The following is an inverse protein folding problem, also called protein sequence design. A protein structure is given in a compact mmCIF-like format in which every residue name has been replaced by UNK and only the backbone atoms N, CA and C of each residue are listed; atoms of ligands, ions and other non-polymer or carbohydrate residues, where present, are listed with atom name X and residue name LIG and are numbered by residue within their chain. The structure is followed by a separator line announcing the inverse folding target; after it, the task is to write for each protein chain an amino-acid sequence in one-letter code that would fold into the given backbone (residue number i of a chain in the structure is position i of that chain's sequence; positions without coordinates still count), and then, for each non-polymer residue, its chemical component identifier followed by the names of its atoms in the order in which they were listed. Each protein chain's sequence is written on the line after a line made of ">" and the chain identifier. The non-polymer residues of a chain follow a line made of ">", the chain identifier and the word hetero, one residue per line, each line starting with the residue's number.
data_IF_260694277133
#
_entry.id   IF_260694277133
#
_cell.length_a   1.000
_cell.length_b   1.000
_cell.length_c   1.000
_cell.angle_alpha   90.00
_cell.angle_beta   90.00
_cell.angle_gamma   90.00
#
_symmetry.space_group_name_H-M   'P 1'
#
loop_
_entity.id
_entity.type
_entity.pdbx_description
1 polymer ?
#
# COMPACT_ATOMS: atom_id res chain seq x y z
N UNK A 1 12.95 -24.69 -0.50
CA UNK A 1 11.89 -23.62 0.20
C UNK A 1 10.73 -23.59 -0.41
N UNK A 2 9.80 -23.46 -0.53
CA UNK A 2 8.14 -23.98 -1.03
C UNK A 2 8.01 -22.85 -1.27
N UNK A 3 7.80 -22.50 -2.66
CA UNK A 3 7.56 -21.06 -3.62
C UNK A 3 6.03 -21.13 -2.75
N UNK A 4 5.82 -19.77 -2.21
CA UNK A 4 3.90 -19.62 -2.06
C UNK A 4 3.60 -18.84 -3.42
N UNK A 5 2.75 -19.46 -4.07
CA UNK A 5 1.75 -18.68 -5.07
C UNK A 5 1.42 -17.14 -4.26
N UNK A 6 1.50 -16.15 -4.53
CA UNK A 6 0.86 -15.03 -4.43
C UNK A 6 -0.27 -14.42 -5.08
N UNK A 7 -1.80 -14.52 -4.86
CA UNK A 7 -2.24 -14.18 -5.24
C UNK A 7 -2.41 -12.29 -5.72
N UNK A 8 -2.95 -12.19 -6.51
CA UNK A 8 -3.29 -10.58 -6.85
C UNK A 8 -3.94 -9.58 -5.80
N UNK A 9 -4.70 -10.43 -4.85
CA UNK A 9 -5.46 -9.93 -4.23
C UNK A 9 -4.74 -10.52 -2.15
N UNK A 10 -5.00 -9.66 -1.77
CA UNK A 10 -4.23 -10.27 -0.44
C UNK A 10 -5.23 -9.49 1.47
N UNK A 11 -5.79 -9.96 1.76
CA UNK A 11 -6.59 -9.86 3.02
C UNK A 11 -5.75 -9.48 3.78
N UNK A 12 -6.93 -8.40 4.76
CA UNK A 12 -6.05 -7.24 5.46
C UNK A 12 -7.57 -6.36 6.46
N UNK A 13 -7.69 -8.04 7.23
CA UNK A 13 -8.70 -7.35 8.40
C UNK A 13 -8.53 -6.32 9.14
N UNK A 14 -7.15 -5.43 9.34
CA UNK A 14 -7.14 -4.27 9.72
C UNK A 14 -7.35 -3.31 8.87
N UNK A 15 -7.93 -3.58 8.05
CA UNK A 15 -8.60 -2.15 7.14
C UNK A 15 -9.98 -1.88 7.69
N UNK A 16 -10.64 -2.72 8.38
CA UNK A 16 -12.33 -2.56 8.79
C UNK A 16 -12.24 -1.30 9.25
N UNK A 17 -13.15 -0.53 9.03
CA UNK A 17 -13.44 0.95 9.07
C UNK A 17 -12.78 1.67 7.65
N UNK A 18 -12.23 1.55 6.63
CA UNK A 18 -11.58 2.02 5.67
C UNK A 18 -12.66 2.37 4.97
N UNK A 19 -13.15 3.31 4.13
CA UNK A 19 -13.80 2.88 2.81
C UNK A 19 -13.57 2.21 1.25
N UNK A 20 -14.56 1.39 0.66
CA UNK A 20 -14.51 0.84 -0.19
C UNK A 20 -13.83 1.87 -1.53
N UNK A 21 -13.16 1.25 -2.63
CA UNK A 21 -13.24 1.71 -3.58
C UNK A 21 -14.12 1.75 -4.78
N UNK A 22 -14.84 2.62 -5.31
CA UNK A 22 -15.47 2.01 -6.87
C UNK A 22 -14.38 0.99 -7.86
N UNK A 23 -15.51 0.45 -8.39
CA UNK A 23 -14.50 -0.68 -9.29
C UNK A 23 -13.87 -0.21 -10.20
N UNK A 24 -13.97 1.48 -10.46
CA UNK A 24 -12.75 1.80 -11.66
C UNK A 24 -11.06 2.44 -10.94
N UNK A 25 -11.47 1.97 -9.22
CA UNK A 25 -10.41 2.59 -8.55
C UNK A 25 -9.93 4.00 -8.14
N UNK A 26 -10.77 4.86 -8.79
CA UNK A 26 -11.07 6.08 -8.77
C UNK A 26 -11.08 6.73 -7.61
N UNK A 27 -12.27 6.55 -6.83
CA UNK A 27 -12.56 6.99 -5.84
C UNK A 27 -13.01 6.29 -4.40
N UNK A 28 -13.19 6.52 -3.51
CA UNK A 28 -13.87 6.13 -2.27
C UNK A 28 -15.51 5.88 -2.55
N UNK A 29 -16.36 5.01 -2.42
CA UNK A 29 -17.58 5.09 -1.58
C UNK A 29 -18.19 5.42 -0.32
N UNK A 30 -18.48 6.66 0.01
CA UNK A 30 -18.30 7.07 1.22
C UNK A 30 -19.24 6.21 1.60
N UNK A 31 -20.23 5.80 1.48
CA UNK A 31 -21.36 4.98 2.11
C UNK A 31 -20.97 3.49 2.57
N UNK A 32 -19.68 2.70 2.48
CA UNK A 32 -19.97 1.35 1.92
C UNK A 32 -18.46 1.22 2.82
N UNK A 33 -17.82 -0.08 3.29
CA UNK A 33 -16.82 -0.18 4.22
C UNK A 33 -16.12 -1.24 3.08
N UNK A 34 -14.76 -0.92 2.99
CA UNK A 34 -13.89 -1.82 2.57
C UNK A 34 -14.24 -3.46 3.08
N UNK A 35 -14.18 -4.32 1.88
CA UNK A 35 -14.17 -5.52 2.58
C UNK A 35 -12.99 -6.25 2.71
N UNK A 36 -11.60 -5.55 3.05
CA UNK A 36 -10.50 -5.84 3.29
C UNK A 36 -9.35 -6.08 2.64
N UNK A 37 -9.93 -6.49 1.38
CA UNK A 37 -8.97 -6.92 0.06
C UNK A 37 -8.44 -6.19 -0.76
N UNK A 38 -7.29 -5.82 -0.77
CA UNK A 38 -6.24 -4.43 -1.60
C UNK A 38 -5.50 -5.32 -2.60
N UNK A 39 -4.81 -4.96 -3.51
CA UNK A 39 -4.11 -5.55 -4.78
C UNK A 39 -2.29 -5.33 -4.06
N UNK A 40 -1.78 -6.53 -4.20
CA UNK A 40 -0.58 -6.09 -3.68
C UNK A 40 0.24 -6.30 -5.14
N UNK A 41 1.95 -5.51 -5.17
CA UNK A 41 2.52 -5.26 -6.19
C UNK A 41 3.97 -5.22 -5.75
N UNK A 42 5.15 -5.69 -6.59
CA UNK A 42 6.29 -5.37 -6.15
C UNK A 42 7.04 -4.74 -7.10
N UNK A 43 7.92 -3.42 -6.89
CA UNK A 43 7.88 -2.58 -7.95
C UNK A 43 6.98 -2.53 -9.18
N UNK A 44 5.49 -2.22 -8.94
CA UNK A 44 4.43 -1.98 -9.53
C UNK A 44 4.36 -3.11 -10.39
N UNK A 45 4.84 -4.05 -10.35
CA UNK A 45 4.15 -5.41 -11.07
C UNK A 45 3.49 -6.04 -9.99
N UNK A 46 2.22 -6.66 -10.80
CA UNK A 46 1.63 -7.37 -9.81
C UNK A 46 2.25 -8.77 -9.14
N UNK A 47 2.00 -9.09 -7.89
CA UNK A 47 2.82 -10.37 -7.51
C UNK A 47 2.75 -11.53 -7.89
N UNK A 48 1.06 -11.48 -8.37
CA UNK A 48 0.90 -12.71 -9.01
C UNK A 48 1.54 -13.09 -10.58
N UNK A 49 2.32 -11.75 -10.99
CA UNK A 49 2.97 -11.91 -12.40
C UNK A 49 4.34 -12.54 -11.87
N UNK A 50 5.52 -12.28 -11.19
CA UNK A 50 6.31 -12.19 -10.58
C UNK A 50 6.71 -13.66 -10.54
N UNK A 51 7.20 -14.84 -11.24
CA UNK A 51 8.25 -16.41 -11.00
C UNK A 51 8.96 -16.38 -10.34
N UNK A 52 9.58 -14.99 -9.58
CA UNK A 52 10.75 -15.09 -8.50
C UNK A 52 10.17 -13.98 -7.53
N UNK A 53 10.41 -13.72 -6.26
CA UNK A 53 10.99 -12.52 -5.60
C UNK A 53 11.82 -12.59 -4.86
N UNK A 54 13.03 -11.38 -4.76
CA UNK A 54 13.83 -11.36 -3.95
C UNK A 54 13.56 -11.44 -2.75
N UNK A 55 14.87 -12.36 -1.52
CA UNK A 55 14.75 -12.36 -0.69
C UNK A 55 13.79 -11.12 0.42
N UNK A 56 14.52 -10.02 0.27
CA UNK A 56 14.00 -8.99 0.58
C UNK A 56 12.58 -8.02 0.60
N UNK A 57 12.43 -8.71 -0.37
CA UNK A 57 10.84 -8.69 -1.15
C UNK A 57 9.55 -9.70 -0.08
N UNK A 58 10.44 -10.97 -0.31
CA UNK A 58 9.65 -12.05 0.48
C UNK A 58 9.59 -11.79 1.97
N UNK A 59 10.68 -11.28 2.49
CA UNK A 59 10.50 -10.60 4.06
C UNK A 59 9.84 -9.70 4.27
N UNK A 60 9.74 -8.74 3.50
CA UNK A 60 8.42 -7.66 3.07
C UNK A 60 7.76 -7.88 3.76
N UNK A 61 6.55 -9.16 2.64
CA UNK A 61 5.75 -9.65 2.88
C UNK A 61 5.09 -10.10 3.72
N UNK A 62 5.87 -11.15 4.42
CA UNK A 62 6.04 -12.30 5.39
C UNK A 62 5.73 -10.71 6.83
N UNK A 63 6.76 -9.92 6.73
CA UNK A 63 6.25 -9.46 8.58
C UNK A 63 5.11 -8.10 7.96
N UNK A 64 4.59 -8.10 7.01
CA UNK A 64 3.59 -7.33 6.38
C UNK A 64 2.08 -8.22 6.99
N UNK A 65 2.27 -9.58 6.94
CA UNK A 65 1.47 -10.74 7.16
C UNK A 65 1.20 -10.64 9.06
N UNK A 66 2.67 -10.83 9.53
CA UNK A 66 2.46 -10.83 10.86
C UNK A 66 2.00 -9.28 11.51
N UNK A 67 2.03 -8.52 11.00
CA UNK A 67 2.01 -7.63 11.56
C UNK A 67 1.04 -6.35 10.97
N UNK A 68 -0.43 -6.94 10.48
CA UNK A 68 -0.84 -6.24 9.93
C UNK A 68 -1.84 -4.93 10.63
N UNK A 69 -2.24 -5.49 11.75
CA UNK A 69 -2.53 -4.61 12.57
C UNK A 69 -1.93 -3.56 13.21
N UNK A 70 -0.42 -3.73 13.72
CA UNK A 70 0.29 -2.63 13.74
C UNK A 70 0.38 -1.76 13.02
N UNK A 71 0.63 -1.80 11.78
CA UNK A 71 1.11 -1.83 10.26
C UNK A 71 -0.38 -0.29 9.99
N UNK A 72 -1.06 -0.90 10.14
CA UNK A 72 -2.49 -0.04 9.78
C UNK A 72 -2.81 1.01 11.09
N UNK A 73 -2.53 0.89 12.20
CA UNK A 73 -2.97 1.33 13.10
C UNK A 73 -1.81 2.75 12.82
N UNK A 74 -0.37 2.57 12.51
CA UNK A 74 0.55 3.37 12.47
C UNK A 74 0.55 3.95 11.31
N UNK A 75 -0.11 3.63 10.36
CA UNK A 75 -0.28 4.51 8.69
C UNK A 75 -1.77 5.12 9.08
N UNK A 76 -2.45 4.98 9.85
CA UNK A 76 -3.71 5.39 10.57
C UNK A 76 -3.50 6.95 11.55
N UNK A 77 -2.60 6.48 12.62
CA UNK A 77 -2.19 7.81 13.21
C UNK A 77 -1.30 8.66 12.22
N UNK A 78 -0.85 8.41 11.39
CA UNK A 78 0.02 9.47 10.67
C UNK A 78 -0.82 9.99 9.80
N UNK A 79 -2.09 9.51 8.76
CA UNK A 79 -3.04 10.07 8.25
C UNK A 79 -4.10 10.87 9.42
N UNK A 80 -4.01 10.96 10.34
CA UNK A 80 -5.29 11.56 11.04
C UNK A 80 -4.22 12.73 11.40
N UNK A 81 -2.81 13.25 10.99
CA UNK A 81 -2.30 14.61 10.70
C UNK A 81 -3.16 15.63 9.65
N UNK A 82 -3.63 14.77 8.76
CA UNK A 82 -4.15 15.36 7.84
C UNK A 82 -5.61 15.39 7.98
N UNK A 83 -6.16 14.34 7.98
CA UNK A 83 -7.46 14.09 8.01
C UNK A 83 -8.60 13.58 9.23
N UNK A 84 -9.52 14.52 9.42
CA UNK A 84 -10.29 14.21 11.17
C UNK A 84 -10.67 12.96 11.03
N UNK A 85 -10.70 12.09 10.49
CA UNK A 85 -11.12 10.48 10.31
C UNK A 85 -10.98 9.36 9.31
N UNK A 86 -9.31 9.55 9.09
CA UNK A 86 -8.87 8.44 7.68
C UNK A 86 -9.19 7.61 7.45
N UNK A 87 -10.38 6.61 8.10
CA UNK A 87 -10.99 5.41 8.21
C UNK A 87 -12.37 5.91 7.17
N UNK A 88 -12.94 7.06 7.89
CA UNK A 88 -14.30 6.91 6.71
C UNK A 88 -14.06 7.96 5.68
N UNK A 89 -12.91 8.78 5.05
CA UNK A 89 -12.52 9.49 4.44
C UNK A 89 -11.77 8.67 3.16
N UNK A 90 -10.81 7.78 4.07
CA UNK A 90 -10.15 7.08 2.79
C UNK A 90 -10.72 5.74 2.66
N UNK A 91 -10.02 5.45 1.27
CA UNK A 91 -9.94 3.70 0.72
C UNK A 91 -8.62 3.55 0.30
N UNK A 92 -8.33 2.27 0.76
CA UNK A 92 -6.88 1.52 0.12
C UNK A 92 -6.96 1.02 -0.82
N UNK A 93 -6.38 1.58 -2.10
CA UNK A 93 -5.88 1.24 -3.37
C UNK A 93 -5.27 0.28 -3.73
N UNK A 94 -4.12 -0.22 -3.10
CA UNK A 94 -2.71 -0.90 -3.13
C UNK A 94 -1.47 -1.30 -2.35
N UNK A 95 -1.41 -1.77 -2.03
CA UNK A 95 0.29 -1.94 -1.49
C UNK A 95 1.25 -2.23 -2.35
N UNK A 96 2.29 -1.83 -2.19
CA UNK A 96 3.54 -1.70 -3.40
C UNK A 96 4.98 -2.01 -2.58
N UNK A 97 5.63 -3.21 -2.94
CA UNK A 97 6.93 -3.37 -2.20
C UNK A 97 7.92 -2.55 -2.75
N UNK A 98 8.75 -2.22 -2.34
CA UNK A 98 9.28 -0.97 -3.09
C UNK A 98 11.19 -2.03 -3.83
N UNK A 99 11.62 -1.50 -4.55
CA UNK A 99 13.04 -1.66 -4.85
C UNK A 99 13.74 -1.36 -4.28
N UNK A 100 13.64 -0.29 -2.93
CA UNK A 100 14.70 -0.07 -1.79
C UNK A 100 14.18 -0.79 -1.02
N UNK A 101 15.74 -1.18 -0.42
CA UNK A 101 15.63 -2.15 0.99
C UNK A 101 16.86 -1.46 2.70
N UNK A 102 16.44 -1.95 3.33
CA UNK A 102 17.29 -1.68 4.40
C UNK A 102 17.17 -2.97 5.90
N UNK A 103 18.35 -3.44 5.88
CA UNK A 103 18.36 -4.22 7.51
C UNK A 103 17.50 -5.99 6.60
N UNK A 104 17.70 -6.52 5.34
CA UNK A 104 17.59 -7.56 4.74
C UNK A 104 15.67 -7.38 4.55
N UNK A 105 15.53 -6.41 4.65
CA UNK A 105 13.84 -5.78 4.11
C UNK A 105 13.67 -4.74 3.43
N UNK A 106 12.61 -4.63 2.06
CA UNK A 106 12.10 -3.88 1.43
C UNK A 106 11.16 -2.64 2.45
N UNK A 107 11.46 -1.60 1.79
CA UNK A 107 10.18 -0.84 1.89
C UNK A 107 8.93 -1.01 1.18
N UNK A 108 7.66 -0.60 2.38
CA UNK A 108 6.16 -0.96 1.76
C UNK A 108 5.63 0.47 1.32
N UNK A 109 5.20 0.56 0.57
CA UNK A 109 4.16 2.07 0.26
C UNK A 109 2.75 1.60 0.22
N UNK A 110 2.08 2.42 0.77
CA UNK A 110 0.66 2.28 0.98
C UNK A 110 -0.15 2.80 0.17
N UNK A 111 -1.07 3.39 -0.95
CA UNK A 111 -1.44 4.50 -1.51
C UNK A 111 -3.27 3.93 -1.65
N UNK A 112 -3.55 5.42 -0.48
CA UNK A 112 -5.19 5.91 -1.00
C UNK A 112 -5.40 6.45 -1.37
N UNK A 113 -6.41 6.23 -1.88
CA UNK A 113 -7.99 7.47 -2.31
C UNK A 113 -8.47 8.36 -1.51
N UNK A 114 -9.43 9.62 -1.93
CA UNK A 114 -10.15 10.10 -1.10
C UNK A 114 -11.15 10.11 -2.35
N UNK A 115 -12.32 10.77 -1.84
CA UNK A 115 -13.27 10.93 -3.14
C UNK A 115 -13.63 11.62 -4.10
N UNK A 116 -12.51 12.18 -3.93
CA UNK A 116 -12.51 13.12 -5.00
C UNK A 116 -11.00 12.91 -5.98
N UNK A 117 -10.17 11.19 -5.91
CA UNK A 117 -9.57 10.55 -6.21
C UNK A 117 -8.55 11.01 -6.37
N UNK A 118 -7.96 12.14 -4.75
CA UNK A 118 -6.62 12.19 -4.46
C UNK A 118 -5.90 11.12 -3.90
N UNK A 119 -4.48 11.08 -4.50
CA UNK A 119 -3.65 9.83 -4.34
C UNK A 119 -3.12 10.14 -3.17
N UNK A 120 -2.77 9.73 -1.74
CA UNK A 120 -1.99 9.51 -0.76
C UNK A 120 -1.05 8.84 -0.31
N UNK A 121 0.34 8.95 0.10
CA UNK A 121 1.23 7.43 0.09
C UNK A 121 1.73 7.87 1.40
N UNK A 122 1.68 6.60 2.04
CA UNK A 122 2.51 6.27 3.07
C UNK A 122 3.62 4.91 3.21
N UNK A 123 4.56 5.60 2.81
CA UNK A 123 5.76 4.79 3.20
C UNK A 123 6.53 4.16 4.29
N UNK A 124 6.35 2.93 4.48
CA UNK A 124 7.19 2.52 5.45
C UNK A 124 8.31 1.61 5.16
N UNK A 125 9.02 1.28 5.98
CA UNK A 125 10.03 0.29 6.64
C UNK A 125 9.72 -0.38 8.20
N UNK A 126 9.37 -1.60 7.77
CA UNK A 126 8.61 -2.43 8.98
C UNK A 126 7.50 -1.93 9.43
N UNK A 127 6.67 -1.40 10.81
CA UNK A 127 6.16 -0.98 11.15
C UNK A 127 6.04 0.75 11.29
N UNK A 128 7.10 1.14 10.92
CA UNK A 128 7.55 2.83 11.04
C UNK A 128 7.65 3.65 9.43
N UNK A 129 6.75 4.87 9.84
CA UNK A 129 6.45 5.80 8.81
C UNK A 129 7.95 5.92 8.35
N UNK A 130 8.42 6.15 7.07
CA UNK A 130 9.32 7.08 6.59
C UNK A 130 9.28 8.47 6.12
N UNK A 131 9.34 9.42 6.50
CA UNK A 131 9.25 10.52 6.34
C UNK A 131 10.01 11.12 5.15
N UNK A 132 10.01 10.72 4.00
CA UNK A 132 11.44 11.10 2.69
C UNK A 132 10.24 12.47 1.92
N UNK A 133 10.44 13.36 2.00
CA UNK A 133 10.06 14.51 1.18
C UNK A 133 10.66 14.29 -0.11
N UNK A 134 11.47 13.77 -0.22
CA UNK A 134 11.89 13.31 -1.61
C UNK A 134 11.42 12.20 -2.57
N UNK A 135 10.14 11.30 -1.55
CA UNK A 135 9.04 10.02 -2.03
C UNK A 135 8.39 10.41 -3.12
N UNK A 136 7.14 11.78 -2.84
CA UNK A 136 6.48 12.31 -2.96
C UNK A 136 6.64 12.48 -4.42
N UNK A 137 7.83 13.47 -4.44
CA UNK A 137 8.70 13.80 -6.22
C UNK A 137 9.08 12.88 -7.27
N UNK A 138 9.63 11.78 -6.62
CA UNK A 138 10.05 10.62 -6.87
C UNK A 138 8.69 9.65 -7.92
N UNK A 139 7.86 9.55 -6.75
CA UNK A 139 6.75 8.92 -7.34
C UNK A 139 6.03 9.63 -8.20
N UNK A 140 5.45 10.62 -8.23
CA UNK A 140 5.14 11.71 -9.35
C UNK A 140 6.44 11.32 -10.59
N UNK A 141 7.02 11.63 -10.66
CA UNK A 141 8.60 11.56 -11.93
C UNK A 141 7.67 10.16 -12.64
N UNK A 142 7.98 8.96 -12.03
CA UNK A 142 7.43 7.74 -12.22
C UNK A 142 6.90 7.86 -13.00
N UNK A 143 5.24 8.21 -12.49
CA UNK A 143 4.24 7.73 -13.56
C UNK A 143 4.27 8.83 -14.41
N UNK A 144 4.86 9.92 -14.80
CA UNK A 144 4.93 11.01 -15.27
C UNK A 144 5.50 10.51 -17.00
N UNK A 145 7.00 9.99 -16.77
CA UNK A 145 7.80 9.36 -17.39
C UNK A 145 6.71 8.17 -18.04
N UNK A 146 6.08 7.25 -17.89
CA UNK A 146 5.71 6.20 -17.69
C UNK A 146 4.56 6.08 -19.01
N UNK A 147 3.71 7.59 -18.99
CA UNK A 147 2.58 8.00 -19.55
C UNK A 147 3.00 8.69 -21.10
N UNK A 148 4.52 9.23 -20.90
CA UNK A 148 5.02 10.00 -21.97
C UNK A 148 6.00 9.68 -22.13
N UNK A 149 6.34 8.08 -22.28
CA UNK A 149 7.07 7.06 -23.04
C UNK A 149 6.59 5.75 -24.13
#
# INVERSE_FOLDING_TARGET
>A
MQTRDYDCYILIEALKGFRLLNEDFTAVIPAQETNGYTNLYANSIAVSFLHDMEDEQLNAIHFFEDHQKTIIDTISAHLSKTFKDPKKELGLDCINILNEHKDGICYVAYRFLDASGNKFYVKLHKNKVINNRNFFLRFLNKIYNTIYS
#
